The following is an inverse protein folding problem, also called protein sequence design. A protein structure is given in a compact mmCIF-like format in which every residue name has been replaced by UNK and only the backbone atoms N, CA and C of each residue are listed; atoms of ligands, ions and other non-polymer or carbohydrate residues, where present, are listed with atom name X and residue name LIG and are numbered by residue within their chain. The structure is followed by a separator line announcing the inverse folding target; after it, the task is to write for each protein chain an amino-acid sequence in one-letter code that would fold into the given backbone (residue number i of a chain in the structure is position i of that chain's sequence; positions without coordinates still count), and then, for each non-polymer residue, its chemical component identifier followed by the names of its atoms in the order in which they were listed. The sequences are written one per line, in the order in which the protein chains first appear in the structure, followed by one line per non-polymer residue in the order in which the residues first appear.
data_IF_240126781174
#
_entry.id   IF_240126781174
#
_cell.length_a   1.000
_cell.length_b   1.000
_cell.length_c   1.000
_cell.angle_alpha   90.00
_cell.angle_beta   90.00
_cell.angle_gamma   90.00
#
_symmetry.space_group_name_H-M   'P 1'
#
loop_
_entity.id
_entity.type
_entity.pdbx_description
1 polymer ?
#
# COMPACT_ATOMS: atom_id res chain seq x y z
N UNK A 1 7.58 -44.35 -24.52
CA UNK A 1 8.71 -44.06 -24.06
C UNK A 1 9.55 -42.85 -24.31
N UNK A 2 9.71 -42.65 -25.46
CA UNK A 2 10.67 -41.32 -26.03
C UNK A 2 10.20 -39.96 -25.13
N UNK A 3 8.70 -39.66 -24.60
CA UNK A 3 8.35 -38.99 -24.07
C UNK A 3 8.23 -39.09 -22.57
N UNK A 4 8.96 -39.81 -21.84
CA UNK A 4 9.07 -40.08 -20.90
C UNK A 4 10.22 -39.62 -20.49
N UNK A 5 11.61 -40.20 -20.83
CA UNK A 5 12.68 -39.94 -21.31
C UNK A 5 12.80 -38.44 -21.40
N UNK A 6 12.12 -37.67 -21.57
CA UNK A 6 12.63 -36.41 -22.16
C UNK A 6 11.84 -35.65 -21.14
N UNK A 7 11.05 -36.17 -20.07
CA UNK A 7 10.37 -35.52 -19.17
C UNK A 7 11.36 -35.64 -18.06
N UNK A 8 12.12 -36.41 -17.77
CA UNK A 8 13.07 -37.14 -16.35
C UNK A 8 14.61 -36.48 -16.77
N UNK A 9 15.21 -35.88 -17.83
CA UNK A 9 15.87 -35.53 -18.76
C UNK A 9 15.55 -33.76 -18.19
N UNK A 10 14.48 -33.13 -18.49
CA UNK A 10 13.53 -31.88 -18.19
C UNK A 10 13.84 -31.61 -16.63
N UNK A 11 13.02 -32.68 -16.01
CA UNK A 11 13.42 -32.81 -14.44
C UNK A 11 14.67 -33.09 -13.88
N UNK A 12 15.65 -33.59 -14.50
CA UNK A 12 16.84 -33.77 -13.81
C UNK A 12 17.27 -32.50 -13.91
N UNK A 13 17.13 -32.01 -15.33
CA UNK A 13 18.04 -30.69 -15.69
C UNK A 13 17.23 -29.30 -15.08
N UNK A 14 16.07 -29.82 -14.22
CA UNK A 14 15.45 -28.48 -13.64
C UNK A 14 16.00 -28.47 -12.28
N UNK A 15 16.33 -29.86 -11.75
CA UNK A 15 16.95 -29.95 -10.11
C UNK A 15 18.42 -29.62 -10.25
N UNK A 16 18.65 -29.99 -10.98
CA UNK A 16 20.14 -29.76 -11.12
C UNK A 16 20.32 -28.09 -11.62
N UNK A 17 19.68 -27.21 -12.12
CA UNK A 17 19.50 -26.28 -12.12
C UNK A 17 19.01 -25.57 -10.86
N UNK A 18 18.54 -26.00 -10.20
CA UNK A 18 17.96 -25.45 -8.66
C UNK A 18 18.77 -25.89 -7.44
N UNK A 19 19.22 -26.70 -8.02
CA UNK A 19 20.31 -27.08 -6.89
C UNK A 19 21.63 -26.96 -6.59
N UNK A 20 22.68 -26.69 -7.41
CA UNK A 20 23.79 -26.19 -8.31
C UNK A 20 24.23 -25.17 -8.55
N UNK A 21 23.07 -23.85 -8.51
CA UNK A 21 23.44 -22.54 -8.47
C UNK A 21 23.45 -21.91 -7.10
N UNK A 22 25.19 -21.62 -6.67
CA UNK A 22 25.03 -20.89 -5.50
C UNK A 22 24.68 -19.53 -5.87
N UNK A 23 24.86 -19.15 -6.84
CA UNK A 23 23.92 -18.16 -7.39
C UNK A 23 22.37 -17.81 -6.59
N UNK A 24 21.73 -18.87 -6.86
CA UNK A 24 20.06 -18.62 -6.13
C UNK A 24 19.95 -18.50 -5.08
N UNK A 25 20.54 -18.65 -3.90
CA UNK A 25 20.75 -18.86 -2.71
C UNK A 25 21.03 -17.50 -2.60
N UNK A 26 22.02 -17.22 -3.09
CA UNK A 26 22.13 -15.94 -2.84
C UNK A 26 21.40 -14.54 -3.69
N UNK A 27 21.12 -15.04 -4.40
CA UNK A 27 19.76 -13.73 -4.73
C UNK A 27 18.69 -13.89 -4.56
N UNK A 28 18.11 -15.39 -4.26
CA UNK A 28 17.03 -14.86 -2.90
C UNK A 28 17.33 -14.15 -1.98
N UNK A 29 18.78 -14.26 -1.37
CA UNK A 29 18.63 -13.49 0.26
C UNK A 29 18.90 -12.02 -0.61
N UNK A 30 19.53 -11.91 -2.08
CA UNK A 30 19.88 -10.44 -2.24
C UNK A 30 18.55 -9.53 -2.25
N UNK A 31 17.08 -10.35 -2.62
CA UNK A 31 16.04 -9.89 -2.70
C UNK A 31 14.96 -9.99 -1.32
N UNK A 32 15.36 -10.84 -0.22
CA UNK A 32 14.94 -10.91 0.52
C UNK A 32 15.71 -9.53 1.18
N UNK A 33 16.58 -9.06 1.42
CA UNK A 33 17.45 -8.25 1.92
C UNK A 33 16.66 -6.53 0.92
N UNK A 34 17.01 -6.66 0.13
CA UNK A 34 15.97 -5.45 -0.72
C UNK A 34 14.58 -5.53 -0.73
N UNK A 35 14.34 -6.38 0.19
CA UNK A 35 12.47 -6.07 0.86
C UNK A 35 12.65 -5.79 1.85
N UNK A 36 13.35 -5.95 2.64
CA UNK A 36 13.71 -5.46 4.41
C UNK A 36 13.95 -4.13 5.12
N UNK A 37 14.04 -3.48 3.49
CA UNK A 37 14.53 -1.96 4.55
C UNK A 37 13.38 -1.11 4.02
N UNK A 38 12.06 -1.53 3.68
CA UNK A 38 11.26 -0.47 2.47
C UNK A 38 10.31 -0.60 3.71
N UNK A 39 9.61 1.07 4.00
CA UNK A 39 8.54 1.35 4.11
C UNK A 39 7.35 0.96 3.24
N UNK A 40 6.49 0.61 3.68
CA UNK A 40 5.42 -0.12 3.20
C UNK A 40 4.72 0.33 1.32
N UNK A 41 5.06 1.81 1.34
CA UNK A 41 4.48 2.44 -0.05
C UNK A 41 5.91 2.25 -1.14
N UNK A 42 6.93 1.68 -0.64
CA UNK A 42 8.05 1.62 -1.59
C UNK A 42 7.99 0.39 -2.30
N UNK A 43 7.11 -0.41 -1.13
CA UNK A 43 7.29 -2.10 -1.12
C UNK A 43 6.87 -2.76 -2.58
N UNK A 44 5.54 -1.98 -3.05
CA UNK A 44 5.09 -2.48 -4.10
C UNK A 44 5.55 -2.00 -5.30
N UNK A 45 6.91 -1.23 -5.39
CA UNK A 45 7.71 -0.57 -6.61
C UNK A 45 8.43 -1.51 -6.30
N UNK A 46 9.18 -1.63 -5.34
CA UNK A 46 10.20 -2.41 -5.03
C UNK A 46 10.15 -4.21 -5.44
N UNK A 47 8.89 -4.47 -5.25
CA UNK A 47 8.37 -5.62 -5.32
C UNK A 47 7.87 -5.90 -7.15
N UNK A 48 7.96 -4.76 -7.88
CA UNK A 48 7.10 -4.78 -9.29
C UNK A 48 8.99 -4.79 -10.10
N UNK A 49 9.80 -3.90 -9.29
CA UNK A 49 10.78 -4.26 -10.13
C UNK A 49 11.88 -5.73 -9.89
N UNK A 50 11.90 -6.06 -8.89
CA UNK A 50 11.90 -7.58 -8.26
C UNK A 50 11.49 -8.50 -9.51
N UNK A 51 10.06 -8.50 -9.20
CA UNK A 51 9.81 -9.59 -9.93
C UNK A 51 10.08 -9.52 -11.44
N UNK A 52 9.89 -8.12 -11.73
CA UNK A 52 10.41 -8.20 -13.94
C UNK A 52 11.92 -8.44 -13.89
N UNK A 53 12.90 -8.35 -12.56
CA UNK A 53 14.27 -9.05 -13.22
C UNK A 53 14.26 -10.45 -12.55
N UNK A 54 13.70 -10.74 -11.82
CA UNK A 54 13.28 -12.77 -11.60
C UNK A 54 12.81 -13.58 -12.85
N UNK A 55 11.47 -12.75 -13.30
CA UNK A 55 10.83 -13.18 -14.25
C UNK A 55 11.21 -12.43 -15.49
N UNK A 56 11.91 -11.75 -15.76
CA UNK A 56 12.88 -11.82 -17.30
C UNK A 56 11.55 -10.95 -18.05
N UNK A 57 10.77 -10.08 -16.92
CA UNK A 57 9.35 -9.62 -17.68
C UNK A 57 9.15 -8.06 -17.59
N UNK A 58 8.81 -7.42 -18.67
CA UNK A 58 9.52 -5.63 -18.98
C UNK A 58 8.10 -5.08 -18.18
N UNK A 59 6.88 -5.94 -18.58
CA UNK A 59 5.34 -5.56 -18.51
C UNK A 59 4.81 -6.24 -17.07
N UNK A 60 4.32 -5.39 -15.75
CA UNK A 60 4.18 -5.73 -14.75
C UNK A 60 3.20 -4.90 -13.64
N UNK A 61 2.03 -5.45 -13.66
CA UNK A 61 1.37 -4.29 -12.90
C UNK A 61 1.11 -4.99 -11.66
N UNK A 62 1.15 -4.40 -10.06
CA UNK A 62 0.52 -4.10 -9.13
C UNK A 62 -0.71 -3.92 -8.88
N UNK A 63 -1.87 -4.47 -8.45
CA UNK A 63 -2.93 -3.84 -7.84
C UNK A 63 -3.43 -4.31 -6.15
N UNK A 64 -3.48 -3.66 -5.75
CA UNK A 64 -3.79 -3.52 -4.44
C UNK A 64 -5.36 -3.56 -3.75
N UNK A 65 -5.28 -4.31 -3.14
CA UNK A 65 -6.93 -4.47 -2.90
C UNK A 65 -7.47 -3.42 -1.82
N UNK A 66 -8.94 -2.61 -2.03
CA UNK A 66 -9.19 -1.79 -1.26
C UNK A 66 -10.20 -2.79 0.19
N UNK A 67 -9.93 -2.01 1.31
CA UNK A 67 -10.67 -2.29 2.58
C UNK A 67 -12.21 -3.13 2.29
N UNK A 68 -12.96 -2.59 1.51
CA UNK A 68 -13.84 -3.26 1.14
C UNK A 68 -13.99 -4.25 0.59
N UNK A 69 -12.68 -4.94 0.13
CA UNK A 69 -12.40 -6.47 -0.64
C UNK A 69 -13.44 -5.82 -2.45
N UNK A 70 -13.98 -4.95 -2.60
CA UNK A 70 -14.92 -4.43 -4.01
C UNK A 70 -13.45 -3.91 -4.72
N UNK A 71 -12.92 -3.48 -4.57
CA UNK A 71 -12.56 -2.73 -5.57
C UNK A 71 -10.72 -3.52 -5.63
N UNK A 72 -9.79 -3.62 -6.68
CA UNK A 72 -8.45 -3.52 -6.75
C UNK A 72 -8.21 -2.21 -7.67
N UNK A 73 -6.75 -1.47 -6.95
CA UNK A 73 -6.45 -0.10 -7.53
C UNK A 73 -5.08 -0.39 -7.86
N UNK A 74 -4.78 -0.12 -9.02
CA UNK A 74 -3.41 -0.04 -9.60
C UNK A 74 -2.62 0.84 -8.67
N UNK A 75 -1.16 0.57 -7.67
CA UNK A 75 -0.33 1.00 -7.09
C UNK A 75 0.57 1.41 -7.88
N UNK A 76 1.38 0.06 -8.81
CA UNK A 76 2.26 0.26 -9.66
C UNK A 76 2.45 -0.35 -10.94
N UNK A 77 2.81 0.31 -11.78
CA UNK A 77 2.69 -0.35 -13.33
C UNK A 77 4.52 -0.24 -13.72
N UNK A 78 4.69 -1.39 -14.19
CA UNK A 78 6.31 -0.74 -15.30
C UNK A 78 6.01 -1.76 -16.40
N UNK A 79 6.07 -0.92 -17.89
CA UNK A 79 6.75 -1.60 -19.31
C UNK A 79 5.02 -1.25 -20.05
N UNK A 80 5.38 -0.83 -21.62
CA UNK A 80 4.34 -0.16 -21.88
C UNK A 80 2.83 -0.74 -22.14
N UNK A 81 2.56 -2.20 -22.28
CA UNK A 81 1.64 -3.14 -22.27
C UNK A 81 0.54 -2.97 -21.41
N UNK A 82 1.51 -2.09 -19.65
CA UNK A 82 0.29 -1.71 -18.65
C UNK A 82 0.16 -0.42 -18.45
N UNK A 83 0.28 0.33 -19.93
CA UNK A 83 -0.17 1.60 -19.69
C UNK A 83 -1.87 1.98 -19.72
N UNK A 84 -1.74 0.90 -20.80
CA UNK A 84 -3.68 0.94 -20.92
C UNK A 84 -4.58 0.23 -20.33
N UNK A 85 -3.82 -0.51 -18.90
CA UNK A 85 -4.72 -1.36 -18.21
C UNK A 85 -5.35 -0.32 -17.08
N UNK A 86 -6.52 -0.64 -16.59
CA UNK A 86 -7.74 0.52 -16.00
C UNK A 86 -6.81 0.24 -14.61
N UNK A 87 -7.18 1.58 -14.01
CA UNK A 87 -6.13 1.92 -12.67
C UNK A 87 -7.39 1.61 -11.92
N UNK A 88 -8.27 0.97 -11.74
CA UNK A 88 -9.28 0.67 -11.13
C UNK A 88 -10.10 -0.60 -11.35
N UNK A 89 -10.33 -1.55 -10.85
CA UNK A 89 -11.30 -2.95 -11.31
C UNK A 89 -12.15 -3.50 -10.20
N UNK A 90 -13.31 -3.98 -10.51
CA UNK A 90 -13.86 -4.69 -9.65
C UNK A 90 -13.56 -6.05 -9.61
N UNK A 91 -13.42 -6.39 -8.21
CA UNK A 91 -13.19 -7.98 -8.00
C UNK A 91 -14.17 -9.01 -8.42
N UNK A 92 -15.81 -8.56 -8.48
CA UNK A 92 -16.53 -9.63 -9.08
C UNK A 92 -16.66 -9.45 -10.38
N UNK A 93 -16.38 -8.37 -11.46
CA UNK A 93 -16.23 -8.28 -12.89
C UNK A 93 -15.58 -9.35 -13.55
N UNK A 94 -14.26 -9.91 -12.76
CA UNK A 94 -12.79 -10.64 -13.45
C UNK A 94 -12.88 -12.16 -12.51
N UNK A 95 -13.45 -12.85 -13.37
CA UNK A 95 -13.70 -14.42 -13.01
C UNK A 95 -12.38 -14.88 -12.37
N UNK A 96 -10.87 -14.80 -13.11
CA UNK A 96 -9.73 -15.27 -12.48
C UNK A 96 -9.05 -14.85 -10.99
N UNK A 97 -9.56 -13.26 -11.04
CA UNK A 97 -9.77 -12.56 -9.33
C UNK A 97 -10.22 -13.22 -8.22
N UNK A 98 -11.34 -13.17 -8.81
CA UNK A 98 -12.46 -13.91 -7.61
C UNK A 98 -11.97 -15.27 -7.60
N UNK A 99 -11.33 -16.16 -8.26
CA UNK A 99 -11.08 -17.63 -8.52
C UNK A 99 -9.09 -17.44 -7.34
N UNK A 100 -8.76 -16.56 -7.72
CA UNK A 100 -7.54 -16.24 -6.97
C UNK A 100 -7.83 -15.45 -5.15
N UNK A 101 -8.44 -15.02 -5.50
CA UNK A 101 -9.42 -14.56 -4.01
C UNK A 101 -9.60 -15.77 -2.97
N UNK A 102 -10.51 -16.32 -3.80
CA UNK A 102 -11.20 -17.72 -3.47
C UNK A 102 -10.28 -19.07 -2.17
N UNK A 103 -9.08 -18.97 -3.77
CA UNK A 103 -8.31 -20.30 -3.70
C UNK A 103 -6.87 -20.49 -3.10
N UNK A 104 -6.37 -18.64 -3.65
CA UNK A 104 -5.28 -18.25 -3.37
C UNK A 104 -4.01 -18.94 -4.23
N UNK A 105 -4.51 -19.36 -5.66
CA UNK A 105 -3.69 -19.67 -6.45
C UNK A 105 -2.94 -18.50 -7.77
N UNK A 106 -2.04 -19.61 -7.77
CA UNK A 106 -1.30 -18.35 -9.28
C UNK A 106 -2.44 -18.41 -10.48
N UNK A 107 -2.91 -17.40 -11.29
CA UNK A 107 -3.81 -17.23 -12.41
C UNK A 107 -2.43 -17.79 -13.49
N UNK A 108 -2.97 -18.62 -14.57
CA UNK A 108 -2.09 -18.66 -15.61
C UNK A 108 -3.20 -18.94 -16.89
N UNK A 109 -2.87 -18.06 -18.27
CA UNK A 109 -3.31 -17.45 -19.01
C UNK A 109 -3.61 -18.52 -20.26
N UNK A 110 -3.59 -19.71 -19.73
CA UNK A 110 -4.04 -21.00 -20.77
C UNK A 110 -4.36 -20.84 -22.10
N UNK A 111 -5.85 -19.93 -22.20
CA UNK A 111 -6.49 -19.61 -23.40
C UNK A 111 -5.83 -18.56 -24.36
N UNK A 112 -4.86 -17.86 -23.94
CA UNK A 112 -4.29 -16.91 -24.86
C UNK A 112 -5.04 -15.54 -24.88
N UNK A 113 -6.04 -15.33 -23.56
CA UNK A 113 -7.02 -14.19 -23.96
C UNK A 113 -6.15 -12.73 -23.25
N UNK A 114 -6.09 -12.00 -24.75
CA UNK A 114 -5.58 -10.76 -24.79
C UNK A 114 -5.71 -9.72 -24.05
N UNK A 115 -6.55 -9.84 -22.96
CA UNK A 115 -6.75 -9.03 -22.43
C UNK A 115 -6.80 -8.91 -20.38
N UNK A 116 -6.59 -10.24 -20.41
CA UNK A 116 -6.22 -10.90 -19.20
C UNK A 116 -4.47 -10.65 -19.20
N UNK A 117 -3.98 -10.85 -17.91
CA UNK A 117 -2.28 -11.35 -17.23
C UNK A 117 -2.09 -12.42 -18.05
N UNK A 118 -0.63 -12.90 -18.26
CA UNK A 118 -0.25 -14.27 -18.78
C UNK A 118 -0.14 -14.88 -17.66
N UNK A 119 0.38 -14.34 -16.93
CA UNK A 119 0.10 -14.87 -14.92
C UNK A 119 0.15 -13.74 -13.96
N UNK A 120 -0.93 -14.21 -12.84
CA UNK A 120 -0.87 -13.33 -11.79
C UNK A 120 -0.46 -13.96 -10.62
N UNK A 121 0.02 -13.93 -9.50
CA UNK A 121 0.31 -14.15 -8.67
C UNK A 121 -0.64 -13.12 -7.26
N UNK A 122 -1.64 -14.20 -6.58
CA UNK A 122 -1.90 -13.30 -4.95
C UNK A 122 -1.02 -13.01 -4.28
N UNK A 123 -0.85 -11.89 -3.63
CA UNK A 123 0.23 -11.17 -2.06
C UNK A 123 -0.31 -11.12 -1.33
N UNK A 124 -0.33 -12.37 -0.58
CA UNK A 124 -1.28 -12.85 0.72
C UNK A 124 -0.61 -12.17 2.47
N UNK A 125 -1.65 -11.83 2.97
CA UNK A 125 -0.80 -11.16 4.63
C UNK A 125 -2.47 -11.47 5.38
N UNK A 126 -1.77 -12.32 6.40
CA UNK A 126 -3.31 -12.71 7.81
C UNK A 126 -3.72 -13.70 6.94
N UNK A 127 -3.44 -14.64 5.78
CA UNK A 127 -4.76 -15.60 5.24
C UNK A 127 -5.70 -14.64 4.22
N UNK A 128 -5.37 -13.29 3.78
CA UNK A 128 -6.06 -12.41 2.60
C UNK A 128 -5.45 -12.01 2.16
N UNK A 129 -6.49 -11.70 0.55
CA UNK A 129 -5.72 -11.22 -0.61
C UNK A 129 -5.05 -9.64 -0.07
N UNK A 130 -3.92 -9.34 -0.24
CA UNK A 130 -3.87 -7.91 0.16
C UNK A 130 -3.48 -6.98 -1.43
N UNK A 131 -3.06 -7.48 -2.19
CA UNK A 131 -2.64 -7.54 -3.79
C UNK A 131 -2.51 -8.48 -4.12
N UNK A 132 -2.59 -8.05 -6.07
CA UNK A 132 -2.19 -8.83 -6.94
C UNK A 132 -0.81 -8.40 -7.80
N UNK A 133 -0.12 -9.32 -8.50
CA UNK A 133 0.81 -9.40 -9.59
C UNK A 133 0.53 -9.79 -10.74
N UNK A 134 0.32 -8.90 -11.53
CA UNK A 134 0.10 -9.05 -12.90
C UNK A 134 1.49 -9.01 -14.19
N UNK A 135 1.54 -9.94 -14.58
CA UNK A 135 2.87 -9.80 -15.54
C UNK A 135 2.04 -10.37 -17.38
N UNK A 136 2.56 -9.21 -17.86
CA UNK A 136 2.00 -8.96 -19.39
C UNK A 136 2.88 -9.50 -19.86
N UNK A 137 2.73 -10.00 -21.68
CA UNK A 137 3.48 -9.89 -22.59
C UNK A 137 4.68 -10.78 -22.77
N UNK A 138 4.67 -12.32 -22.25
CA UNK A 138 5.79 -12.76 -21.78
C UNK A 138 5.82 -13.51 -23.17
N UNK A 139 7.26 -14.21 -23.32
CA UNK A 139 7.28 -14.81 -24.71
C UNK A 139 7.07 -16.23 -24.55
N UNK A 140 6.04 -16.50 -25.52
CA UNK A 140 6.13 -18.02 -25.35
C UNK A 140 6.98 -19.19 -24.73
N UNK A 141 8.20 -19.55 -24.88
CA UNK A 141 9.04 -19.93 -23.85
C UNK A 141 9.49 -19.80 -22.34
N UNK A 142 8.61 -18.92 -22.41
CA UNK A 142 8.57 -18.48 -20.86
C UNK A 142 7.69 -19.14 -19.65
N UNK A 143 6.75 -19.55 -21.00
CA UNK A 143 5.66 -20.51 -20.30
C UNK A 143 5.59 -21.58 -19.28
N UNK A 144 6.84 -21.45 -18.95
CA UNK A 144 6.81 -23.21 -18.33
C UNK A 144 6.16 -22.96 -16.77
N UNK A 145 6.44 -24.41 -16.28
CA UNK A 145 6.32 -24.34 -15.37
C UNK A 145 6.90 -23.57 -13.97
N UNK A 146 8.45 -23.98 -14.38
CA UNK A 146 9.29 -22.72 -13.47
C UNK A 146 9.28 -21.70 -13.66
N UNK A 147 8.52 -21.30 -14.78
CA UNK A 147 8.14 -19.43 -14.23
C UNK A 147 7.06 -19.31 -13.60
N UNK A 148 6.30 -20.12 -13.31
CA UNK A 148 5.20 -20.37 -12.66
C UNK A 148 5.65 -20.36 -10.80
N UNK A 149 6.09 -21.62 -11.03
CA UNK A 149 6.99 -21.51 -9.55
C UNK A 149 7.54 -20.71 -9.11
N UNK A 150 8.46 -20.02 -9.78
CA UNK A 150 9.06 -18.51 -9.75
C UNK A 150 8.35 -17.62 -9.47
N UNK A 151 7.00 -17.17 -10.13
CA UNK A 151 6.26 -16.51 -9.55
C UNK A 151 5.66 -16.23 -8.35
N UNK A 152 5.41 -17.72 -8.01
CA UNK A 152 4.98 -18.21 -6.86
C UNK A 152 5.51 -17.91 -5.56
N UNK A 153 7.22 -18.46 -5.56
CA UNK A 153 7.70 -17.98 -4.68
C UNK A 153 8.41 -16.58 -4.26
N UNK A 154 8.65 -16.28 -5.55
CA UNK A 154 8.51 -14.75 -5.33
C UNK A 154 7.56 -13.89 -4.37
N UNK A 155 5.78 -14.18 -5.22
CA UNK A 155 4.70 -13.71 -4.44
C UNK A 155 4.83 -13.75 -3.35
N UNK A 156 5.10 -15.33 -2.65
CA UNK A 156 5.72 -15.64 -1.18
C UNK A 156 6.00 -14.58 -0.30
N UNK A 157 7.73 -14.09 -0.91
CA UNK A 157 8.73 -13.40 -0.34
C UNK A 157 8.19 -11.83 -0.50
N UNK A 158 7.59 -11.42 -1.06
CA UNK A 158 6.88 -10.39 -1.06
C UNK A 158 6.22 -10.12 -0.15
N UNK A 159 4.79 -10.93 0.19
CA UNK A 159 3.93 -11.37 0.81
C UNK A 159 4.35 -11.16 2.45
N UNK A 160 5.66 -11.77 2.57
CA UNK A 160 6.72 -11.99 4.01
C UNK A 160 6.91 -10.85 4.20
N UNK A 161 7.46 -10.15 3.33
CA UNK A 161 8.26 -8.90 3.13
C UNK A 161 6.87 -7.88 3.57
N UNK A 162 5.94 -7.79 3.05
CA UNK A 162 4.63 -6.95 3.05
C UNK A 162 4.35 -7.23 4.68
N UNK A 163 4.26 -8.19 5.07
CA UNK A 163 3.60 -8.78 6.84
C UNK A 163 4.51 -8.06 7.76
N UNK A 164 5.95 -7.85 7.24
CA UNK A 164 7.19 -7.40 8.23
C UNK A 164 6.73 -5.73 8.50
N UNK A 165 6.95 -5.17 7.27
CA UNK A 165 6.16 -3.98 6.83
C UNK A 165 4.46 -3.53 7.29
N UNK A 166 3.66 -4.34 7.20
CA UNK A 166 2.40 -3.58 7.83
C UNK A 166 2.48 -3.80 9.54
N UNK A 167 3.36 -4.97 10.25
CA UNK A 167 3.34 -5.04 11.33
C UNK A 167 4.66 -3.84 12.05
N UNK A 168 5.68 -3.30 11.46
CA UNK A 168 5.89 -2.25 11.88
C UNK A 168 5.82 -0.92 11.82
N UNK A 169 4.62 -0.98 10.43
CA UNK A 169 4.00 0.09 10.31
C UNK A 169 2.17 0.60 11.44
N UNK A 170 2.00 -0.59 11.45
CA UNK A 170 1.32 -0.74 12.49
C UNK A 170 1.78 -0.38 14.15
N UNK A 171 2.96 -0.92 13.95
CA UNK A 171 3.48 -0.46 15.75
C UNK A 171 4.23 0.56 15.75
N UNK A 172 4.58 1.13 14.44
CA UNK A 172 4.34 3.04 14.47
C UNK A 172 2.95 4.00 14.07
N UNK A 173 2.23 3.37 13.71
CA UNK A 173 0.59 3.86 13.72
C UNK A 173 0.18 3.74 15.08
N UNK A 174 0.34 2.79 15.98
CA UNK A 174 -0.34 2.90 17.12
C UNK A 174 0.70 3.60 18.00
N UNK A 175 1.90 4.17 17.55
CA UNK A 175 2.53 5.61 18.62
C UNK A 175 2.37 6.94 18.51
N UNK A 176 2.20 6.67 16.68
CA UNK A 176 1.72 8.39 16.23
C UNK A 176 0.53 8.81 16.29
N UNK A 177 -0.88 7.81 16.50
CA UNK A 177 -2.08 8.19 16.33
C UNK A 177 -2.87 7.59 17.84
N UNK A 178 -3.58 8.32 17.94
CA UNK A 178 -4.52 7.10 18.87
C UNK A 178 -5.40 6.31 18.02
N UNK A 179 -5.49 5.06 18.87
CA UNK A 179 -6.34 3.46 18.31
C UNK A 179 -7.31 3.94 17.87
N UNK A 180 -7.64 3.25 16.75
CA UNK A 180 -8.35 3.95 15.29
C UNK A 180 -8.73 4.95 15.50
N UNK A 181 -8.34 5.99 15.02
CA UNK A 181 -8.42 7.63 15.14
C UNK A 181 -7.34 8.02 14.06
N UNK A 182 -7.59 9.40 13.45
CA UNK A 182 -6.62 9.93 12.79
C UNK A 182 -5.96 11.47 13.67
N UNK A 183 -6.18 10.87 14.81
CA UNK A 183 -5.56 11.49 16.17
C UNK A 183 -4.32 11.60 16.88
N UNK A 184 -3.50 12.40 15.97
CA UNK A 184 -2.11 12.22 16.38
C UNK A 184 -1.28 11.94 18.10
N UNK A 185 -1.40 11.07 18.72
CA UNK A 185 -0.28 10.90 19.61
C UNK A 185 0.20 12.17 20.03
N UNK A 186 0.68 13.10 21.64
CA UNK A 186 1.10 14.32 21.94
C UNK A 186 2.81 14.31 20.58
N UNK A 187 3.16 13.44 21.34
CA UNK A 187 4.90 13.25 20.56
C UNK A 187 5.07 13.79 19.16
N UNK A 188 3.84 12.93 18.46
CA UNK A 188 4.01 13.04 16.86
C UNK A 188 3.58 14.50 16.99
N UNK A 189 2.05 14.96 17.35
CA UNK A 189 1.58 16.20 16.74
C UNK A 189 2.34 17.05 17.79
N UNK A 190 3.59 17.31 18.49
CA UNK A 190 4.73 18.37 18.77
C UNK A 190 5.93 18.18 17.71
N UNK A 191 6.14 17.14 17.31
CA UNK A 191 7.03 17.05 15.94
C UNK A 191 6.20 17.69 14.68
N UNK A 192 5.12 17.36 14.54
CA UNK A 192 4.38 17.64 13.32
C UNK A 192 4.24 19.33 13.36
N UNK A 193 4.01 19.77 14.28
CA UNK A 193 3.78 21.30 14.82
C UNK A 193 5.49 22.16 14.69
N UNK A 194 6.49 21.29 15.17
CA UNK A 194 7.69 21.96 15.47
C UNK A 194 8.40 22.24 13.51
N UNK A 195 8.02 21.28 12.37
CA UNK A 195 8.30 20.97 11.47
C UNK A 195 6.91 22.03 10.72
N UNK A 196 6.05 22.32 11.02
CA UNK A 196 5.46 23.47 10.39
C UNK A 196 5.59 24.77 10.64
N UNK A 197 5.97 25.28 11.78
CA UNK A 197 6.72 26.08 12.06
C UNK A 197 7.86 26.77 11.28
N UNK A 198 9.08 26.06 11.70
CA UNK A 198 9.86 25.74 11.11
C UNK A 198 10.03 26.30 8.94
N UNK A 199 8.47 25.33 8.61
CA UNK A 199 8.67 25.81 6.74
C UNK A 199 7.68 27.24 7.25
N UNK A 200 6.81 27.66 8.05
CA UNK A 200 6.26 28.87 8.05
C UNK A 200 7.24 30.14 8.05
N UNK A 201 8.69 29.55 8.96
CA UNK A 201 9.51 30.98 9.09
C UNK A 201 10.15 31.14 7.08
N UNK A 202 10.05 30.05 6.55
CA UNK A 202 10.88 30.18 5.15
C UNK A 202 9.77 30.43 4.18
N UNK A 203 8.44 30.55 4.36
CA UNK A 203 7.35 30.68 3.91
C UNK A 203 6.85 31.84 4.13
N UNK A 204 6.23 32.74 3.90
CA UNK A 204 5.87 34.00 4.46
C UNK A 204 4.43 34.15 4.18
N UNK A 205 3.87 33.29 3.11
CA UNK A 205 2.34 33.67 2.59
C UNK A 205 1.39 32.12 2.99
N UNK A 206 2.03 31.46 3.74
CA UNK A 206 1.05 30.61 4.22
C UNK A 206 0.71 30.81 5.47
N UNK A 207 -0.93 30.83 5.55
CA UNK A 207 -1.54 30.88 7.45
C UNK A 207 -2.00 29.82 7.49
N UNK A 208 -1.36 29.38 8.48
CA UNK A 208 -1.60 27.99 9.46
C UNK A 208 -2.45 28.86 10.95
N UNK A 209 -3.92 27.67 11.08
CA UNK A 209 -4.23 28.23 11.98
C UNK A 209 -4.59 26.74 12.75
N UNK A 210 -3.93 26.81 14.25
CA UNK A 210 -4.54 25.72 15.17
C UNK A 210 -5.83 26.23 16.31
N UNK A 211 -6.43 25.44 16.07
CA UNK A 211 -7.66 25.22 17.08
C UNK A 211 -8.16 24.43 18.01
N UNK A 212 -7.78 25.01 18.93
CA UNK A 212 -8.29 24.13 20.61
C UNK A 212 -9.96 23.68 20.94
N UNK A 213 -9.91 22.39 20.60
CA UNK A 213 -11.46 21.59 20.58
C UNK A 213 -11.45 21.51 21.99
N UNK A 214 -12.66 21.90 22.33
CA UNK A 214 -13.59 21.39 23.83
C UNK A 214 -14.08 19.81 23.27
N UNK A 215 -13.10 18.91 24.11
CA UNK A 215 -13.14 17.75 24.21
C UNK A 215 -14.10 17.30 25.80
N UNK A 216 -14.47 17.75 26.06
CA UNK A 216 -15.26 17.54 27.63
C UNK A 216 -16.38 16.26 27.56
N UNK A 217 -15.76 15.15 27.39
CA UNK A 217 -16.79 13.94 27.78
C UNK A 217 -17.15 13.36 26.59
N UNK A 218 -16.00 13.66 25.39
CA UNK A 218 -16.41 12.87 24.32
C UNK A 218 -14.78 12.34 24.11
N UNK A 219 -15.43 10.71 23.51
CA UNK A 219 -14.09 9.51 23.22
C UNK A 219 -13.63 10.18 22.30
N UNK A 220 -12.16 9.89 21.81
CA UNK A 220 -11.07 10.16 20.70
C UNK A 220 -12.28 9.87 19.46
N UNK A 221 -12.44 8.62 19.39
CA UNK A 221 -13.02 8.05 18.53
C UNK A 221 -14.61 8.47 17.58
N UNK A 222 -15.05 9.30 18.75
CA UNK A 222 -16.33 9.85 18.69
C UNK A 222 -15.93 11.46 17.96
N UNK A 223 -14.89 11.31 18.66
CA UNK A 223 -14.71 12.89 17.87
C UNK A 223 -13.92 12.92 16.06
N UNK A 224 -13.11 11.81 16.16
CA UNK A 224 -12.47 11.51 15.17
C UNK A 224 -13.73 11.77 13.89
N UNK A 225 -15.05 10.61 14.12
CA UNK A 225 -16.19 10.44 13.37
C UNK A 225 -16.93 12.10 13.45
N UNK A 226 -16.87 12.87 14.04
CA UNK A 226 -17.57 14.05 14.30
C UNK A 226 -16.39 15.29 13.54
N UNK A 227 -15.20 14.72 13.15
CA UNK A 227 -14.62 15.82 12.62
C UNK A 227 -14.99 14.99 11.01
N UNK A 228 -14.45 13.80 10.81
CA UNK A 228 -14.83 13.23 9.59
C UNK A 228 -15.74 14.39 8.32
N UNK A 229 -15.37 14.56 7.46
CA UNK A 229 -16.19 15.62 6.31
C UNK A 229 -16.35 16.93 6.67
N UNK A 230 -16.01 17.23 8.02
CA UNK A 230 -15.73 18.40 8.55
C UNK A 230 -14.27 19.07 7.71
N UNK A 231 -13.62 18.55 7.86
CA UNK A 231 -11.77 19.17 7.93
C UNK A 231 -11.37 18.20 6.33
N UNK A 232 -10.70 19.15 6.08
CA UNK A 232 -9.57 19.16 5.12
C UNK A 232 -9.21 17.83 5.10
N UNK A 233 -8.48 16.74 3.81
CA UNK A 233 -7.24 15.49 4.34
C UNK A 233 -6.04 16.40 4.50
N UNK A 234 -5.43 17.69 4.51
CA UNK A 234 -4.14 17.94 4.75
C UNK A 234 -4.64 18.90 5.96
N UNK A 235 -5.90 18.94 6.44
CA UNK A 235 -5.51 19.17 7.91
C UNK A 235 -5.17 18.08 9.07
N UNK A 236 -4.77 18.63 9.89
CA UNK A 236 -4.31 17.70 11.31
C UNK A 236 -4.84 17.47 12.71
N UNK A 237 -4.97 16.67 12.97
CA UNK A 237 -5.79 16.76 14.37
C UNK A 237 -5.07 15.81 15.20
N UNK A 238 -4.11 16.75 16.29
CA UNK A 238 -3.66 15.79 17.49
C UNK A 238 -3.87 16.50 19.05
N UNK A 239 -3.16 15.58 19.94
CA UNK A 239 -3.10 16.09 21.40
C UNK A 239 -2.11 16.68 21.30
N UNK A 240 -1.76 18.06 22.14
CA UNK A 240 -1.09 18.76 22.86
C UNK A 240 -1.73 19.17 24.36
N UNK A 241 -0.86 18.92 25.43
CA UNK A 241 -0.86 19.10 27.22
C UNK A 241 -2.15 18.35 27.10
N UNK A 242 -2.68 17.50 27.45
CA UNK A 242 -3.59 16.56 27.35
C UNK A 242 -5.46 17.55 26.46
N UNK A 243 -5.21 18.40 25.73
CA UNK A 243 -5.95 18.69 24.85
C UNK A 243 -6.17 18.49 23.50
N UNK A 244 -6.96 18.35 22.68
CA UNK A 244 -7.62 18.21 21.01
C UNK A 244 -7.26 19.17 20.54
N UNK A 245 -6.37 19.27 19.82
CA UNK A 245 -6.28 20.29 18.88
C UNK A 245 -6.48 20.00 16.88
N UNK A 246 -6.69 20.88 16.52
CA UNK A 246 -6.56 20.68 14.85
C UNK A 246 -6.35 21.98 14.63
N UNK A 247 -4.94 21.46 13.76
CA UNK A 247 -4.17 22.44 12.63
C UNK A 247 -4.84 22.77 11.43
N UNK A 248 -5.21 23.68 10.91
CA UNK A 248 -5.91 24.06 9.46
C UNK A 248 -4.68 24.45 8.75
N UNK A 249 -4.22 23.74 7.95
CA UNK A 249 -3.13 24.37 6.78
C UNK A 249 -3.71 25.26 5.84
N UNK A 250 -2.29 26.31 5.33
CA UNK A 250 -3.18 26.92 4.77
C UNK A 250 -4.23 27.73 4.79
N UNK A 251 -4.85 28.31 5.11
CA UNK A 251 -6.32 28.62 6.18
C UNK A 251 -6.60 30.30 6.08
N UNK A 252 -7.24 31.04 4.83
CA UNK A 252 -7.58 32.62 4.88
C UNK A 252 -8.53 32.90 6.47
N UNK A 253 -9.70 33.85 6.56
CA UNK A 253 -10.08 34.07 7.38
C UNK A 253 -11.36 33.45 6.67
N UNK A 254 -11.58 33.45 5.36
CA UNK A 254 -12.85 32.90 5.22
C UNK A 254 -13.13 31.35 5.18
N UNK A 255 -12.11 30.74 4.90
CA UNK A 255 -12.39 29.07 4.88
C UNK A 255 -11.75 29.07 6.64
N UNK A 256 -11.45 29.26 7.53
CA UNK A 256 -12.12 29.45 8.89
C UNK A 256 -13.40 29.47 9.71
N UNK A 257 -13.50 30.58 8.83
CA UNK A 257 -14.79 31.14 9.22
C UNK A 257 -15.54 29.63 8.67
N UNK A 258 -16.03 29.07 7.50
CA UNK A 258 -16.53 28.35 7.43
C UNK A 258 -16.32 26.87 7.41
N UNK A 259 -15.00 26.43 8.17
CA UNK A 259 -14.50 25.43 9.21
C UNK A 259 -15.47 25.45 10.70
N UNK A 260 -15.03 26.50 11.21
CA UNK A 260 -16.18 26.94 12.43
C UNK A 260 -17.44 26.59 12.83
N UNK A 261 -18.09 27.28 11.33
CA UNK A 261 -19.28 26.63 11.26
C UNK A 261 -19.90 25.15 10.99
N UNK A 262 -19.13 24.40 10.17
CA UNK A 262 -18.87 22.84 10.32
C UNK A 262 -18.96 22.55 11.20
N UNK A 263 -17.95 22.82 12.34
CA UNK A 263 -17.47 21.88 13.88
C UNK A 263 -18.60 22.49 14.68
N UNK A 264 -19.26 23.59 14.58
CA UNK A 264 -20.09 23.89 15.43
C UNK A 264 -21.26 22.97 15.19
N UNK A 265 -22.15 22.87 13.33
CA UNK A 265 -22.92 21.94 13.03
C UNK A 265 -22.68 20.48 13.71
N UNK A 266 -21.53 19.97 13.91
CA UNK A 266 -21.11 18.76 14.53
C UNK A 266 -21.16 18.99 15.81
N UNK A 267 -21.51 19.60 16.56
CA UNK A 267 -21.03 19.68 18.20
C UNK A 267 -20.19 19.62 18.52
N UNK A 268 -18.80 20.40 17.80
CA UNK A 268 -17.43 20.65 18.22
C UNK A 268 -17.53 21.99 18.86
N UNK A 269 -17.20 22.45 19.84
CA UNK A 269 -16.99 23.82 20.72
C UNK A 269 -15.33 23.96 20.41
N UNK A 270 -14.86 25.08 20.10
CA UNK A 270 -13.68 25.76 19.60
C UNK A 270 -13.36 26.71 20.16
N UNK A 271 -12.57 26.34 22.01
CA UNK A 271 -11.87 26.95 23.12
C UNK A 271 -11.28 27.94 22.50
N UNK A 272 -10.27 27.88 21.86
CA UNK A 272 -9.16 29.26 21.33
C UNK A 272 -8.43 28.82 20.28
N UNK A 273 -7.91 29.90 19.51
CA UNK A 273 -7.71 29.88 17.99
C UNK A 273 -6.00 30.79 18.20
N UNK A 274 -5.26 29.93 17.28
CA UNK A 274 -4.13 30.25 17.14
C UNK A 274 -3.58 31.08 15.96
N UNK A 275 -2.70 31.72 15.40
CA UNK A 275 -1.97 31.34 14.14
C UNK A 275 -0.58 31.51 14.29
N UNK A 276 -0.29 30.32 13.95
CA UNK A 276 1.11 29.79 13.56
C UNK A 276 2.04 30.69 12.48
N UNK A 277 2.62 31.90 13.30
CA UNK A 277 3.64 32.55 12.60
C UNK A 277 4.73 31.50 12.73
#
# INVERSE_FOLDING_TARGET
QKNYEKSIEIKDKLYYQIVNSDDSIGWLYGIIQQLDTVQVENIFTQAAVITSKIMGANNIAIYVMGKDQYYLRQKVRLGDKTRQLPHSRKTEENAYIRNMLENHHLFVNHGLQLNLPDLAAPIIYNGQVIAIIEIYGMDFDQWSIYQQNLLSVTARLISMAMGKAYVYENGIQSKRFVTDTRIMQEEEFAIHLAGIKERAQLQHDVHNVLLELGTENVNYQELDNRLSGSIRQEDTVGIMDGNVYLLLHDTDEYGLQLVKQRLQHRGIEIKNIRELV
#
